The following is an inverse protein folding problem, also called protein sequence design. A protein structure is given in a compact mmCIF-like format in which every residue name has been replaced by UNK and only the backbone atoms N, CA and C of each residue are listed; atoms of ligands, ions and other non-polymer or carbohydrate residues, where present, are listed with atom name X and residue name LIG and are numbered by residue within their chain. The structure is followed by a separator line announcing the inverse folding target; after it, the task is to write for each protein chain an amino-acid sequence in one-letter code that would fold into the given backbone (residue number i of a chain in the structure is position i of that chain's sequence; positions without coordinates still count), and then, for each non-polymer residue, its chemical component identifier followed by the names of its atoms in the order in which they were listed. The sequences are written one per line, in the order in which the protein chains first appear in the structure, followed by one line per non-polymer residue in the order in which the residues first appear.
data_IF_671950611562
#
_entry.id   IF_671950611562
#
_cell.length_a   1.000
_cell.length_b   1.000
_cell.length_c   1.000
_cell.angle_alpha   90.00
_cell.angle_beta   90.00
_cell.angle_gamma   90.00
#
_symmetry.space_group_name_H-M   'P 1'
#
loop_
_entity.id
_entity.type
_entity.pdbx_description
1 polymer ?
#
# COMPACT_ATOMS: atom_id res chain seq x y z
N UNK A 1 17.16 -0.78 20.86
CA UNK A 1 15.42 -0.07 19.98
C UNK A 1 14.22 -0.95 20.55
N UNK A 2 14.16 -2.29 20.31
CA UNK A 2 13.49 -3.24 20.28
C UNK A 2 12.76 -2.99 21.74
N UNK A 3 13.16 -3.03 23.05
CA UNK A 3 12.99 -3.04 24.68
C UNK A 3 12.67 -1.47 24.89
N UNK A 4 13.09 -0.45 24.15
CA UNK A 4 12.53 0.77 24.33
C UNK A 4 11.20 0.82 23.84
N UNK A 5 10.82 0.37 22.89
CA UNK A 5 9.67 -0.02 21.86
C UNK A 5 8.65 -0.67 22.79
N UNK A 6 8.74 -1.77 23.34
CA UNK A 6 8.12 -3.06 23.90
C UNK A 6 7.42 -2.10 25.16
N UNK A 7 8.22 -1.13 25.78
CA UNK A 7 7.19 -0.02 26.69
C UNK A 7 6.24 0.57 26.35
N UNK A 8 6.22 1.33 25.20
CA UNK A 8 5.01 1.90 24.70
C UNK A 8 4.15 1.89 25.32
N UNK A 9 3.12 2.42 24.72
CA UNK A 9 1.57 2.09 24.47
C UNK A 9 1.33 1.58 22.76
N UNK A 10 0.16 0.85 23.06
CA UNK A 10 -0.02 -0.07 21.55
C UNK A 10 -0.66 0.86 20.70
N UNK A 11 -1.03 2.25 20.86
CA UNK A 11 -1.07 3.44 20.23
C UNK A 11 0.05 4.11 19.61
N UNK A 12 1.22 4.27 20.74
CA UNK A 12 2.17 4.93 20.07
C UNK A 12 2.86 3.76 19.20
N UNK A 13 3.32 2.74 19.85
CA UNK A 13 3.94 1.63 18.94
C UNK A 13 3.23 1.25 17.06
N UNK A 14 1.78 1.55 17.24
CA UNK A 14 1.11 1.77 15.87
C UNK A 14 1.67 2.73 15.12
N UNK A 15 1.14 4.19 15.53
CA UNK A 15 1.79 5.22 14.84
C UNK A 15 3.31 5.22 14.35
N UNK A 16 4.14 4.49 15.27
CA UNK A 16 6.23 4.31 15.02
C UNK A 16 5.83 3.64 13.98
N UNK A 17 4.70 2.79 13.49
CA UNK A 17 5.08 1.66 12.53
C UNK A 17 5.06 1.85 11.45
N UNK A 18 3.42 2.53 11.24
CA UNK A 18 3.15 3.41 10.08
C UNK A 18 3.91 4.44 9.56
N UNK A 19 4.46 5.56 10.51
CA UNK A 19 5.69 6.01 10.22
C UNK A 19 6.78 5.36 9.37
N UNK A 20 7.54 4.47 10.10
CA UNK A 20 8.33 3.35 9.45
C UNK A 20 8.29 3.20 7.59
N UNK A 21 6.67 2.65 7.95
CA UNK A 21 6.18 2.60 6.69
C UNK A 21 6.18 3.58 5.52
N UNK A 22 5.47 4.39 5.99
CA UNK A 22 5.58 5.76 5.06
C UNK A 22 7.16 5.99 4.53
N UNK A 23 7.96 6.06 5.27
CA UNK A 23 9.12 6.54 4.97
C UNK A 23 9.97 5.36 4.09
N UNK A 24 10.14 4.65 4.28
CA UNK A 24 10.61 3.04 3.51
C UNK A 24 9.82 2.89 2.17
N UNK A 25 8.98 3.06 2.31
CA UNK A 25 7.56 2.93 0.96
C UNK A 25 8.15 4.09 -0.25
N UNK A 26 8.26 5.38 0.64
CA UNK A 26 8.93 6.38 -0.53
C UNK A 26 10.29 5.83 -0.76
N UNK A 27 11.12 5.56 0.00
CA UNK A 27 12.82 5.33 -0.24
C UNK A 27 12.08 4.18 -1.53
N UNK A 28 11.65 2.84 -1.32
CA UNK A 28 11.33 1.98 -1.87
C UNK A 28 10.92 2.29 -3.64
N UNK A 29 9.98 3.31 -3.48
CA UNK A 29 9.39 4.09 -4.47
C UNK A 29 10.74 5.10 -4.98
N UNK A 30 11.56 5.61 -5.27
CA UNK A 30 12.66 6.34 -5.22
C UNK A 30 13.59 5.28 -5.62
N UNK A 31 13.69 4.57 -5.36
CA UNK A 31 14.94 3.26 -5.44
C UNK A 31 14.81 2.56 -6.51
N UNK A 32 13.02 2.27 -6.87
CA UNK A 32 12.30 1.64 -8.29
C UNK A 32 12.02 2.54 -8.74
N UNK A 33 12.40 3.94 -9.15
CA UNK A 33 12.17 4.47 -9.81
C UNK A 33 13.67 5.21 -10.59
N UNK A 34 14.71 5.21 -9.53
CA UNK A 34 15.91 5.10 -10.09
C UNK A 34 16.66 3.98 -10.94
N UNK A 35 16.04 2.81 -11.00
CA UNK A 35 16.28 1.52 -11.06
C UNK A 35 16.12 1.92 -12.78
N UNK A 36 15.12 3.70 -13.30
CA UNK A 36 15.38 3.41 -14.71
C UNK A 36 13.79 2.47 -15.10
N UNK A 37 13.82 2.92 -16.73
CA UNK A 37 12.76 2.28 -17.52
C UNK A 37 13.35 0.81 -17.69
N UNK A 38 12.65 -0.08 -16.81
CA UNK A 38 12.60 -1.76 -16.92
C UNK A 38 11.28 -1.75 -17.18
N UNK A 39 10.72 -3.65 -17.54
CA UNK A 39 9.71 -3.92 -17.35
C UNK A 39 9.08 -3.83 -15.77
N UNK A 40 8.01 -3.96 -15.61
CA UNK A 40 7.29 -3.52 -14.47
C UNK A 40 7.50 -4.93 -13.65
N UNK A 41 7.09 -5.80 -14.32
CA UNK A 41 7.33 -7.38 -14.03
C UNK A 41 8.50 -7.65 -13.31
N UNK A 42 9.66 -7.02 -13.97
CA UNK A 42 11.49 -7.58 -13.69
C UNK A 42 11.54 -6.53 -11.95
N UNK A 43 10.99 -5.67 -12.08
CA UNK A 43 10.94 -5.01 -10.94
C UNK A 43 10.48 -5.10 -9.72
N UNK A 44 9.14 -5.77 -10.04
CA UNK A 44 8.38 -6.69 -8.97
C UNK A 44 8.63 -7.97 -8.42
N UNK A 45 9.58 -8.87 -9.29
CA UNK A 45 9.87 -9.96 -9.01
C UNK A 45 11.15 -9.76 -8.17
N UNK A 46 11.89 -8.55 -8.46
CA UNK A 46 13.06 -8.65 -7.66
C UNK A 46 12.67 -8.26 -6.32
N UNK A 47 11.87 -7.38 -6.15
CA UNK A 47 11.30 -6.65 -4.99
C UNK A 47 10.55 -7.74 -4.05
N UNK A 48 9.85 -7.67 -4.75
CA UNK A 48 8.66 -9.15 -3.88
C UNK A 48 9.59 -10.45 -3.90
N UNK A 49 10.59 -11.55 -4.96
CA UNK A 49 11.32 -12.37 -4.10
C UNK A 49 12.29 -12.50 -3.26
N UNK A 50 13.27 -10.85 -3.13
CA UNK A 50 13.77 -10.68 -1.85
C UNK A 50 12.51 -10.84 -0.74
N UNK A 51 11.66 -10.10 -0.40
CA UNK A 51 10.34 -10.01 0.35
C UNK A 51 10.00 -11.62 0.96
N UNK A 52 10.11 -11.95 -0.16
CA UNK A 52 9.43 -13.71 -0.25
C UNK A 52 10.56 -14.43 0.58
N UNK A 53 12.15 -14.88 0.43
CA UNK A 53 13.09 -14.94 1.29
C UNK A 53 12.72 -14.42 2.37
N UNK A 54 12.56 -13.46 2.79
CA UNK A 54 12.77 -13.05 4.36
C UNK A 54 11.12 -13.70 4.90
N UNK A 55 10.31 -13.41 4.47
CA UNK A 55 9.26 -13.32 5.35
C UNK A 55 8.73 -15.89 4.95
N UNK A 56 9.45 -16.05 4.17
CA UNK A 56 10.17 -17.95 4.30
C UNK A 56 10.95 -18.21 5.91
N UNK A 57 12.16 -16.80 6.28
CA UNK A 57 12.84 -17.25 7.19
C UNK A 57 11.79 -17.15 8.36
N UNK A 58 10.92 -15.81 7.99
CA UNK A 58 10.13 -15.33 9.41
C UNK A 58 9.28 -16.41 9.80
N UNK A 59 8.51 -17.15 8.64
CA UNK A 59 7.73 -18.44 8.62
C UNK A 59 8.37 -19.34 9.50
N UNK A 60 9.52 -20.02 8.78
CA UNK A 60 10.33 -21.32 9.45
C UNK A 60 10.63 -20.85 11.00
N UNK A 61 11.05 -19.83 11.18
CA UNK A 61 12.25 -19.07 12.62
C UNK A 61 10.53 -19.26 13.36
N UNK A 62 9.54 -18.83 13.06
CA UNK A 62 8.36 -18.64 14.10
C UNK A 62 7.61 -19.93 14.33
N UNK A 63 7.15 -21.22 13.23
CA UNK A 63 6.38 -22.61 13.21
C UNK A 63 7.63 -23.80 12.34
N UNK A 64 8.91 -23.61 11.85
CA UNK A 64 9.48 -24.95 11.96
C UNK A 64 8.55 -24.88 10.28
N UNK A 65 9.27 -25.97 9.84
CA UNK A 65 9.34 -26.42 8.56
C UNK A 65 8.16 -27.34 8.49
N UNK A 66 7.31 -28.39 9.12
CA UNK A 66 6.42 -29.32 9.57
C UNK A 66 5.23 -28.41 9.08
N UNK A 67 4.55 -27.69 9.28
CA UNK A 67 3.38 -27.43 9.11
C UNK A 67 3.05 -26.71 7.44
N UNK A 68 3.03 -27.55 6.28
CA UNK A 68 2.50 -26.32 5.18
C UNK A 68 1.70 -25.19 5.26
N UNK A 69 0.55 -25.49 6.01
CA UNK A 69 -0.75 -24.86 5.96
C UNK A 69 -0.52 -23.22 6.57
N UNK A 70 1.32 -23.12 7.75
CA UNK A 70 1.59 -21.73 7.76
C UNK A 70 2.04 -21.10 6.55
N UNK A 71 2.75 -21.82 5.74
CA UNK A 71 3.54 -21.01 4.63
C UNK A 71 2.03 -20.82 3.29
N UNK A 72 1.38 -21.88 2.71
CA UNK A 72 0.48 -21.86 2.03
C UNK A 72 -1.21 -21.79 2.42
N UNK A 73 -1.53 -21.27 3.38
CA UNK A 73 -2.74 -21.14 3.97
C UNK A 73 -3.27 -22.65 3.95
N UNK A 74 -4.48 -22.58 4.90
CA UNK A 74 -5.42 -23.75 5.14
C UNK A 74 -6.76 -23.15 4.54
N UNK A 75 -7.84 -24.23 4.43
CA UNK A 75 -9.33 -23.82 3.74
C UNK A 75 -9.70 -22.36 4.10
N UNK A 76 -9.81 -22.20 5.86
CA UNK A 76 -10.53 -20.78 6.59
C UNK A 76 -10.07 -19.55 5.75
N UNK A 77 -8.16 -19.61 5.29
CA UNK A 77 -7.65 -17.89 5.07
C UNK A 77 -6.74 -18.23 3.67
N UNK A 78 -6.89 -19.44 2.84
CA UNK A 78 -6.66 -19.60 1.26
C UNK A 78 -7.66 -18.37 0.62
N UNK A 79 -8.86 -18.12 0.61
CA UNK A 79 -9.45 -17.70 -0.17
C UNK A 79 -8.96 -15.71 0.06
N UNK A 80 -9.09 -15.78 1.40
CA UNK A 80 -8.69 -14.35 1.73
C UNK A 80 -6.81 -14.11 1.16
N UNK A 81 -6.13 -15.00 1.01
CA UNK A 81 -4.96 -14.56 0.42
C UNK A 81 -4.84 -14.51 -1.05
N UNK A 82 -5.56 -15.46 -1.34
CA UNK A 82 -5.60 -15.48 -2.71
C UNK A 82 -6.48 -14.14 -3.39
N UNK A 83 -7.22 -13.71 -2.70
CA UNK A 83 -8.06 -12.33 -3.00
C UNK A 83 -6.97 -10.78 -3.19
N UNK A 84 -6.21 -10.88 -1.98
CA UNK A 84 -4.95 -10.59 -1.86
C UNK A 84 -4.26 -10.54 -2.39
N UNK A 85 -3.71 -11.63 -2.80
CA UNK A 85 -2.63 -11.72 -3.86
C UNK A 85 -2.88 -11.31 -5.15
N UNK A 86 -4.17 -11.59 -5.73
CA UNK A 86 -4.45 -11.01 -6.92
C UNK A 86 -4.81 -9.41 -6.72
N UNK A 87 -5.09 -9.43 -6.03
CA UNK A 87 -5.62 -7.54 -5.97
C UNK A 87 -4.07 -6.71 -5.47
N UNK A 88 -3.59 -7.42 -4.39
CA UNK A 88 -1.72 -6.85 -4.83
C UNK A 88 -0.67 -7.16 -5.75
N UNK A 89 -1.03 -8.22 -6.93
CA UNK A 89 -0.55 -7.93 -7.83
C UNK A 89 -0.90 -6.89 -9.06
N UNK A 90 -1.52 -7.01 -9.20
CA UNK A 90 -2.72 -5.90 -10.46
C UNK A 90 -2.23 -4.65 -9.83
N UNK A 91 -2.78 -4.32 -7.97
CA UNK A 91 -2.49 -3.00 -7.74
C UNK A 91 -0.39 -2.70 -8.13
N UNK A 92 -0.35 -3.04 -7.54
CA UNK A 92 1.55 -2.69 -7.56
C UNK A 92 2.40 -2.38 -9.39
N UNK A 93 1.32 -3.89 -10.02
CA UNK A 93 1.95 -3.32 -11.06
C UNK A 93 1.40 -2.15 -12.10
N UNK A 94 0.03 -2.00 -11.96
CA UNK A 94 -0.64 -0.94 -12.55
C UNK A 94 0.21 0.56 -11.76
N UNK A 95 0.74 0.51 -10.32
CA UNK A 95 1.47 1.85 -9.29
C UNK A 95 2.45 1.70 -10.07
N UNK A 96 3.58 0.92 -10.02
CA UNK A 96 5.25 0.93 -10.33
C UNK A 96 4.62 1.24 -12.29
N UNK A 97 3.92 0.77 -12.81
CA UNK A 97 3.62 1.65 -14.44
C UNK A 97 3.72 3.34 -13.98
N UNK A 98 2.70 3.33 -13.31
CA UNK A 98 2.35 5.12 -12.78
C UNK A 98 3.65 5.71 -12.39
N UNK A 99 4.67 5.25 -11.63
CA UNK A 99 5.81 5.64 -10.76
C UNK A 99 6.91 5.54 -11.92
N UNK A 100 6.93 5.63 -13.32
CA UNK A 100 8.06 5.25 -14.15
C UNK A 100 7.81 6.50 -14.71
N UNK A 101 6.58 7.52 -14.99
CA UNK A 101 5.88 8.72 -16.13
C UNK A 101 5.38 9.21 -14.65
N UNK A 102 4.78 9.47 -13.75
CA UNK A 102 4.15 10.35 -12.45
C UNK A 102 5.46 10.92 -12.04
N UNK A 103 5.73 11.63 -11.45
CA UNK A 103 6.33 12.24 -10.17
C UNK A 103 6.02 11.80 -9.14
N UNK A 104 6.83 11.23 -8.48
CA UNK A 104 6.93 10.82 -6.84
C UNK A 104 5.44 10.81 -6.03
N UNK A 105 5.73 11.98 -5.75
CA UNK A 105 4.60 12.77 -5.10
C UNK A 105 2.89 12.64 -5.43
N UNK A 106 3.10 12.68 -7.09
CA UNK A 106 1.63 12.38 -7.72
C UNK A 106 1.43 11.08 -7.54
N UNK A 107 2.44 9.72 -7.74
CA UNK A 107 2.27 8.56 -8.08
C UNK A 107 1.39 8.13 -6.59
N UNK A 108 1.85 8.61 -5.44
CA UNK A 108 2.04 8.28 -4.22
C UNK A 108 0.44 9.39 -3.89
N UNK A 109 0.07 10.44 -3.82
CA UNK A 109 -0.82 11.05 -3.63
C UNK A 109 -2.30 10.05 -4.00
N UNK A 110 -2.15 9.99 -5.62
CA UNK A 110 -2.96 8.74 -6.62
C UNK A 110 -3.36 7.72 -6.37
N UNK A 111 -1.99 7.03 -5.27
CA UNK A 111 -1.93 5.24 -4.93
C UNK A 111 -2.91 5.74 -3.28
N UNK A 112 -2.89 6.89 -2.67
CA UNK A 112 -3.87 6.88 -1.35
C UNK A 112 -5.10 7.27 -1.78
N UNK A 113 -5.52 7.28 -2.81
CA UNK A 113 -6.87 7.03 -3.18
C UNK A 113 -8.01 5.90 -2.61
N UNK A 114 -6.83 4.64 -2.59
CA UNK A 114 -7.23 3.63 -2.07
C UNK A 114 -7.98 3.29 -0.45
N UNK A 115 -8.10 4.65 -0.01
CA UNK A 115 -8.87 4.60 1.13
C UNK A 115 -10.07 5.02 0.76
N UNK A 116 -10.63 5.63 -0.24
CA UNK A 116 -11.62 5.93 -0.69
C UNK A 116 -12.30 4.52 -1.27
N UNK A 117 -11.52 3.60 -1.85
CA UNK A 117 -11.75 2.00 -2.50
C UNK A 117 -11.87 1.53 -1.28
N UNK A 118 -11.56 1.45 -0.20
CA UNK A 118 -11.52 0.74 1.20
C UNK A 118 -13.03 0.36 1.26
N UNK A 119 -13.82 2.19 1.43
CA UNK A 119 -14.72 2.05 1.97
C UNK A 119 -15.98 2.12 1.18
N UNK A 120 -15.82 2.16 -0.35
CA UNK A 120 -16.85 1.64 -1.67
C UNK A 120 -16.60 -0.15 -1.13
N UNK A 121 -15.55 -0.72 -1.25
CA UNK A 121 -15.50 -2.06 -1.42
C UNK A 121 -15.79 -3.12 0.06
N UNK A 122 -15.87 -2.08 1.18
CA UNK A 122 -16.41 -2.67 2.44
C UNK A 122 -18.18 -2.69 2.33
N UNK A 123 -18.36 -1.64 1.65
CA UNK A 123 -20.01 -1.39 1.42
C UNK A 123 -20.55 -2.51 0.54
N UNK A 124 -19.96 -3.31 -0.75
CA UNK A 124 -19.96 -4.08 -1.93
C UNK A 124 -19.70 -5.14 -1.31
N UNK A 125 -18.50 -5.52 -0.64
CA UNK A 125 -17.96 -6.90 -0.08
C UNK A 125 -18.79 -7.18 1.51
N UNK A 126 -18.55 -6.13 2.30
CA UNK A 126 -19.20 -6.62 3.57
C UNK A 126 -20.59 -6.21 3.94
N UNK A 127 -20.94 -5.40 2.82
CA UNK A 127 -22.50 -5.04 3.70
C UNK A 127 -22.17 -4.02 4.34
N UNK A 128 -21.63 -3.58 4.11
CA UNK A 128 -21.54 -2.03 5.31
C UNK A 128 -22.34 -0.85 4.79
N UNK A 129 -23.18 -0.66 5.41
CA UNK A 129 -23.71 0.76 5.24
C UNK A 129 -22.78 1.94 5.12
N UNK A 130 -23.51 2.45 3.64
CA UNK A 130 -22.08 3.57 3.21
C UNK A 130 -23.59 4.77 3.54
N UNK A 131 -23.39 5.92 4.80
CA UNK A 131 -23.77 7.31 4.75
C UNK A 131 -23.85 8.23 3.50
N UNK A 132 -24.45 9.23 3.30
CA UNK A 132 -24.20 10.38 2.89
C UNK A 132 -23.11 10.75 2.54
N UNK A 133 -22.82 11.38 3.81
CA UNK A 133 -21.23 11.94 3.74
C UNK A 133 -20.13 11.65 3.57
N UNK A 134 -20.40 9.98 4.09
CA UNK A 134 -19.21 9.21 3.28
C UNK A 134 -19.09 9.47 1.59
N UNK A 135 -19.91 9.45 0.93
CA UNK A 135 -20.22 9.77 -0.01
C UNK A 135 -19.78 11.18 -0.81
N UNK A 136 -20.06 12.07 -0.13
CA UNK A 136 -19.57 13.04 -0.67
C UNK A 136 -18.30 13.25 -0.64
N UNK A 137 -17.76 13.00 0.68
CA UNK A 137 -16.38 12.68 0.74
C UNK A 137 -15.91 12.32 -0.26
N UNK A 138 -16.06 11.20 -0.76
CA UNK A 138 -15.45 10.24 -1.87
C UNK A 138 -15.46 11.39 -2.98
N UNK A 139 -16.46 11.75 -3.07
CA UNK A 139 -16.50 12.46 -4.31
C UNK A 139 -15.84 13.55 -4.90
N UNK A 140 -15.66 14.35 -3.40
CA UNK A 140 -14.27 15.21 -2.77
C UNK A 140 -12.70 15.13 -3.58
N UNK A 141 -12.90 13.83 -3.07
CA UNK A 141 -11.14 13.08 -3.08
C UNK A 141 -11.08 13.03 -4.41
N UNK A 142 -12.17 11.90 -5.35
CA UNK A 142 -11.78 12.09 -6.90
C UNK A 142 -11.88 13.44 -7.56
N UNK A 143 -12.50 14.25 -6.72
CA UNK A 143 -12.69 15.55 -7.53
C UNK A 143 -11.02 16.15 -7.45
N UNK A 144 -10.28 16.15 -5.64
CA UNK A 144 -8.47 16.21 -5.91
C UNK A 144 -8.41 15.73 -6.98
N UNK A 145 -8.41 14.51 -7.64
CA UNK A 145 -7.70 13.60 -8.21
C UNK A 145 -7.80 14.16 -9.81
N UNK A 146 -8.64 14.62 -10.05
CA UNK A 146 -8.91 15.26 -11.82
C UNK A 146 -8.33 16.56 -11.50
N UNK A 147 -7.93 17.34 -10.04
CA UNK A 147 -7.29 18.41 -10.44
C UNK A 147 -5.63 17.68 -10.18
N UNK A 148 -4.79 17.05 -9.53
CA UNK A 148 -3.80 16.81 -9.58
C UNK A 148 -3.62 16.23 -11.24
N UNK A 149 -4.49 15.26 -12.20
CA UNK A 149 -4.27 14.81 -13.42
C UNK A 149 -4.29 15.92 -13.75
N UNK A 150 -4.86 17.10 -13.93
CA UNK A 150 -4.99 18.45 -14.75
C UNK A 150 -5.20 17.85 -16.43
N UNK A 151 -6.20 17.19 -16.69
CA UNK A 151 -6.43 16.60 -17.81
C UNK A 151 -6.36 17.60 -19.09
N UNK A 152 -6.09 19.01 -18.96
CA UNK A 152 -6.12 19.71 -20.01
C UNK A 152 -4.65 20.54 -20.23
N UNK A 153 -3.55 19.80 -19.68
CA UNK A 153 -2.27 20.27 -19.40
C UNK A 153 -2.05 19.40 -20.83
N UNK A 154 -1.78 19.61 -22.16
CA UNK A 154 -1.23 18.56 -23.17
C UNK A 154 -0.24 17.81 -23.37
N UNK A 155 1.28 17.54 -21.94
CA UNK A 155 1.70 17.10 -21.65
C UNK A 155 1.44 15.92 -20.56
N UNK A 156 0.44 15.75 -20.06
CA UNK A 156 -0.09 15.30 -19.20
C UNK A 156 -0.21 13.26 -19.16
N UNK A 157 0.25 12.23 -19.18
CA UNK A 157 0.35 10.94 -19.44
C UNK A 157 -1.06 10.71 -18.70
N UNK A 158 -2.13 10.85 -19.32
CA UNK A 158 -3.81 9.98 -18.94
C UNK A 158 -3.66 8.91 -18.87
N UNK A 159 -2.73 7.64 -19.51
CA UNK A 159 -3.19 6.20 -18.87
C UNK A 159 -1.82 6.25 -17.49
N UNK A 160 -0.72 6.54 -17.67
CA UNK A 160 0.01 6.43 -16.36
C UNK A 160 -0.91 6.99 -14.74
N UNK A 161 -1.88 7.82 -15.35
CA UNK A 161 -2.61 8.44 -14.29
C UNK A 161 -3.83 7.40 -13.60
N UNK A 162 -4.49 6.82 -14.80
CA UNK A 162 -5.42 6.11 -14.83
C UNK A 162 -5.41 5.07 -14.03
N UNK A 163 -3.83 4.45 -14.48
CA UNK A 163 -3.06 3.20 -13.55
C UNK A 163 -3.16 3.13 -12.29
N UNK A 164 -2.66 4.41 -11.91
CA UNK A 164 -2.52 5.02 -10.68
C UNK A 164 -3.62 4.82 -9.95
N UNK A 165 -4.85 5.07 -10.45
CA UNK A 165 -6.13 4.98 -9.82
C UNK A 165 -7.12 3.64 -9.85
N UNK A 166 -6.83 2.86 -10.59
CA UNK A 166 -6.93 1.63 -10.79
C UNK A 166 -6.09 0.69 -9.56
N UNK A 167 -4.46 1.43 -9.75
CA UNK A 167 -4.07 0.40 -8.50
C UNK A 167 -4.36 1.11 -7.18
N UNK A 168 -4.72 2.34 -6.77
CA UNK A 168 -5.58 2.47 -5.89
C UNK A 168 -6.73 1.62 -5.19
N UNK A 169 -7.70 1.16 -6.87
CA UNK A 169 -8.70 0.41 -6.49
C UNK A 169 -7.91 -1.00 -6.12
N UNK A 170 -7.31 -1.56 -6.64
CA UNK A 170 -6.86 -2.74 -6.04
C UNK A 170 -6.35 -2.97 -4.77
N UNK A 171 -5.56 -1.59 -4.60
CA UNK A 171 -4.80 -1.61 -3.30
C UNK A 171 -5.71 -1.82 -2.44
N UNK A 172 -7.03 -0.74 -2.35
CA UNK A 172 -8.44 -1.07 -1.47
C UNK A 172 -9.16 -1.81 -1.67
N UNK A 173 -9.20 -3.43 -2.31
CA UNK A 173 -9.41 -4.58 -2.43
C UNK A 173 -8.76 -5.11 -1.43
N UNK A 174 -6.92 -5.13 -1.62
CA UNK A 174 -6.18 -5.92 -1.06
C UNK A 174 -6.44 -5.51 0.75
N UNK A 175 -6.59 -4.13 1.75
CA UNK A 175 -7.09 -3.96 2.71
C UNK A 175 -8.14 -4.12 3.26
N UNK A 176 -9.33 -4.86 1.95
CA UNK A 176 -10.39 -4.71 2.69
C UNK A 176 -10.50 -6.51 2.72
N UNK A 177 -9.68 -7.35 1.86
CA UNK A 177 -9.05 -8.73 1.73
C UNK A 177 -8.36 -9.14 3.54
N UNK A 178 -7.65 -8.34 4.28
CA UNK A 178 -6.82 -8.13 4.65
C UNK A 178 -7.61 -8.11 6.30
N UNK A 179 -8.75 -7.40 6.09
CA UNK A 179 -9.82 -7.24 7.29
C UNK A 179 -10.30 -8.75 7.61
N UNK A 180 -10.78 -9.33 6.47
CA UNK A 180 -11.26 -10.75 5.84
C UNK A 180 -10.46 -11.90 6.73
N UNK A 181 -9.08 -11.44 6.28
CA UNK A 181 -8.24 -12.85 6.82
C UNK A 181 -7.94 -12.16 8.81
N UNK A 182 -7.75 -11.08 8.95
CA UNK A 182 -7.92 -10.83 10.66
C UNK A 182 -7.09 -11.52 11.70
N UNK A 183 -7.64 -12.44 12.18
CA UNK A 183 -6.99 -13.58 13.29
C UNK A 183 -6.64 -14.60 12.72
N UNK A 184 -7.52 -14.84 11.10
CA UNK A 184 -7.11 -16.43 10.44
C UNK A 184 -5.62 -16.76 9.91
N UNK A 185 -4.84 -15.74 9.54
CA UNK A 185 -3.40 -16.06 8.90
C UNK A 185 -2.48 -15.25 10.11
N UNK A 186 -1.63 -15.59 10.46
CA UNK A 186 -0.02 -15.21 10.87
C UNK A 186 0.42 -13.88 9.64
N UNK A 187 1.01 -12.72 10.51
CA UNK A 187 1.49 -11.88 9.73
C UNK A 187 2.71 -12.30 8.86
N UNK A 188 3.80 -13.74 9.09
CA UNK A 188 4.39 -13.99 8.61
C UNK A 188 3.89 -15.32 7.15
N UNK A 189 3.05 -15.54 7.35
CA UNK A 189 2.51 -16.15 6.74
C UNK A 189 1.57 -15.45 5.39
N UNK A 190 1.02 -14.52 5.32
CA UNK A 190 0.54 -13.56 4.92
C UNK A 190 1.81 -12.60 3.86
N UNK A 191 2.93 -12.17 4.41
CA UNK A 191 3.91 -11.63 3.57
C UNK A 191 4.44 -12.46 2.77
N UNK A 192 5.02 -13.94 3.37
CA UNK A 192 5.34 -14.94 2.37
C UNK A 192 4.37 -15.09 1.65
N UNK A 193 3.39 -15.44 1.59
CA UNK A 193 2.53 -16.37 0.63
C UNK A 193 2.50 -14.72 -0.35
N UNK A 194 2.13 -13.72 -0.10
CA UNK A 194 1.93 -12.97 -1.26
C UNK A 194 2.58 -12.48 -1.95
N UNK A 195 4.23 -12.41 -1.49
CA UNK A 195 5.07 -11.77 -2.12
C UNK A 195 5.79 -13.29 -2.87
N UNK A 196 5.66 -14.79 -2.18
CA UNK A 196 6.06 -15.91 -3.24
C UNK A 196 5.53 -16.23 -4.51
N UNK A 197 4.04 -16.12 -4.31
CA UNK A 197 3.35 -16.26 -5.33
C UNK A 197 2.82 -15.26 -6.24
N UNK A 198 3.39 -13.73 -6.01
CA UNK A 198 3.29 -12.69 -6.45
C UNK A 198 4.72 -13.03 -7.54
N UNK A 199 5.56 -13.31 -6.68
CA UNK A 199 7.32 -13.68 -8.28
C UNK A 199 6.83 -14.23 -8.78
N UNK A 200 6.08 -15.66 -8.48
CA UNK A 200 5.73 -16.91 -9.14
C UNK A 200 5.23 -16.59 -10.56
N UNK A 201 3.91 -16.06 -10.09
CA UNK A 201 3.16 -15.38 -11.49
C UNK A 201 3.91 -14.59 -12.27
N UNK A 202 4.92 -13.43 -11.81
CA UNK A 202 5.33 -12.58 -12.63
C UNK A 202 6.45 -12.94 -13.29
N UNK A 203 7.32 -14.15 -12.62
CA UNK A 203 8.39 -14.43 -13.32
C UNK A 203 8.08 -14.94 -14.57
N UNK A 204 7.37 -15.35 -15.54
CA UNK A 204 7.04 -16.16 -16.82
C UNK A 204 6.89 -14.47 -18.00
N UNK A 205 6.46 -13.05 -16.75
CA UNK A 205 5.67 -11.66 -17.80
C UNK A 205 7.82 -11.25 -17.97
N UNK A 206 8.59 -11.67 -16.49
CA UNK A 206 9.56 -10.72 -16.65
C UNK A 206 10.71 -11.70 -17.79
N UNK A 207 10.48 -12.91 -18.04
CA UNK A 207 11.25 -13.91 -18.54
C UNK A 207 10.98 -13.67 -20.01
N UNK A 208 9.54 -13.43 -20.47
CA UNK A 208 9.31 -12.84 -22.04
C UNK A 208 9.44 -11.14 -22.69
N UNK A 209 9.96 -10.57 -21.57
CA UNK A 209 10.88 -8.83 -21.86
C UNK A 209 12.22 -8.24 -21.25
N UNK A 210 13.02 -9.89 -20.98
CA UNK A 210 14.06 -10.04 -19.66
C UNK A 210 14.94 -8.63 -21.00
N UNK A 211 15.28 -7.49 -20.09
CA UNK A 211 16.36 -7.14 -20.19
C UNK A 211 17.58 -7.28 -19.04
N UNK A 212 18.65 -7.47 -19.84
CA UNK A 212 20.09 -7.92 -19.16
C UNK A 212 20.00 -6.22 -18.19
N UNK A 213 20.37 -6.79 -16.85
CA UNK A 213 20.40 -5.49 -16.24
C UNK A 213 21.55 -4.90 -15.84
N UNK A 214 22.11 -3.46 -15.74
CA UNK A 214 23.15 -2.64 -15.61
C UNK A 214 23.45 -3.10 -14.10
N UNK A 215 24.64 -3.21 -13.70
CA UNK A 215 25.21 -3.11 -12.31
C UNK A 215 24.38 -2.05 -11.21
N UNK A 216 24.42 -1.41 -12.13
CA UNK A 216 23.57 0.03 -11.30
C UNK A 216 22.14 -0.32 -10.80
N UNK A 217 20.98 -1.11 -12.41
CA UNK A 217 20.15 -1.01 -11.81
C UNK A 217 19.63 -2.09 -10.84
N UNK A 218 20.49 -3.33 -11.21
CA UNK A 218 20.82 -4.42 -9.96
C UNK A 218 20.85 -3.90 -8.42
N UNK A 219 21.71 -3.07 -8.24
CA UNK A 219 21.90 -2.43 -7.14
C UNK A 219 20.05 -2.19 -6.33
N UNK A 220 19.79 -1.13 -7.22
CA UNK A 220 18.81 -0.54 -7.27
C UNK A 220 17.77 -1.11 -6.90
N UNK A 221 17.41 -2.12 -7.36
CA UNK A 221 16.41 -3.23 -7.52
C UNK A 221 16.52 -4.27 -6.20
N UNK A 222 17.42 -4.56 -5.75
CA UNK A 222 18.30 -5.11 -4.56
C UNK A 222 18.08 -4.29 -3.33
N UNK A 223 18.19 -2.81 -3.53
CA UNK A 223 18.09 -2.07 -2.25
C UNK A 223 16.69 -2.03 -1.82
N UNK A 224 15.45 -1.47 -3.33
CA UNK A 224 14.33 -1.83 -3.32
C UNK A 224 14.09 -2.65 -2.33
N UNK A 225 14.21 -4.03 -2.95
CA UNK A 225 13.74 -5.30 -2.11
C UNK A 225 13.93 -5.70 -0.51
N UNK A 226 15.03 -4.96 -0.01
CA UNK A 226 15.24 -4.80 1.25
C UNK A 226 14.82 -4.01 2.21
N UNK A 227 14.32 -2.53 1.52
CA UNK A 227 13.63 -1.56 1.98
C UNK A 227 12.22 -2.27 2.13
N UNK A 228 11.87 -2.65 0.83
CA UNK A 228 10.30 -3.62 0.91
C UNK A 228 10.13 -3.96 2.02
N UNK A 229 10.74 -5.28 2.75
CA UNK A 229 10.52 -6.03 3.64
C UNK A 229 10.62 -5.37 4.59
N UNK A 230 11.23 -3.91 5.30
CA UNK A 230 10.77 -2.68 6.10
C UNK A 230 8.98 -2.46 5.77
N UNK A 231 9.10 -2.14 5.20
CA UNK A 231 7.55 -1.76 4.46
C UNK A 231 6.51 -3.08 4.99
N UNK A 232 6.81 -4.18 4.70
CA UNK A 232 5.67 -5.09 4.93
C UNK A 232 5.52 -5.82 6.20
N UNK A 233 6.72 -5.61 6.69
CA UNK A 233 6.78 -6.08 8.99
C UNK A 233 5.82 -4.54 9.43
N UNK A 234 6.70 -3.73 8.92
CA UNK A 234 6.10 -2.30 9.48
C UNK A 234 4.39 -2.25 9.54
N UNK A 235 3.80 -2.48 8.09
CA UNK A 235 2.58 -2.33 7.82
C UNK A 235 1.50 -3.25 8.53
N UNK A 236 2.14 -4.62 8.15
CA UNK A 236 1.51 -5.26 9.16
C UNK A 236 1.61 -5.39 11.27
N UNK A 237 2.87 -4.87 11.09
CA UNK A 237 2.74 -4.50 12.94
C UNK A 237 1.58 -3.15 13.36
N UNK A 238 1.83 -2.08 12.30
CA UNK A 238 0.94 -1.26 12.53
C UNK A 238 -0.78 -1.66 13.09
N UNK A 239 -1.41 -2.77 12.32
CA UNK A 239 -2.73 -3.05 11.95
C UNK A 239 -2.50 -4.09 13.50
N UNK A 240 -1.59 -4.53 13.55
CA UNK A 240 -1.38 -5.20 14.85
C UNK A 240 -1.56 -4.51 15.94
N UNK A 241 -1.13 -3.37 16.35
CA UNK A 241 -1.12 -2.48 17.21
C UNK A 241 -2.22 -1.84 17.62
N UNK A 242 -2.49 -0.77 16.57
CA UNK A 242 -3.36 0.29 16.51
C UNK A 242 -4.51 -0.33 15.12
N UNK A 243 -6.08 0.11 15.42
CA UNK A 243 -6.79 0.23 14.84
C UNK A 243 -6.40 0.89 13.44
N UNK A 244 -6.82 0.22 12.24
CA UNK A 244 -6.49 0.66 10.71
C UNK A 244 -7.42 1.87 10.57
N UNK A 245 -8.19 2.22 11.77
CA UNK A 245 -8.87 4.44 11.74
C UNK A 245 -7.87 4.66 12.25
N UNK A 246 -7.23 4.93 13.49
CA UNK A 246 -6.05 5.53 14.21
C UNK A 246 -4.69 5.53 13.24
N UNK A 247 -4.44 5.12 11.93
CA UNK A 247 -3.04 4.72 11.49
C UNK A 247 -3.48 5.20 10.05
N UNK A 248 -4.71 4.79 9.71
CA UNK A 248 -4.78 5.42 8.60
C UNK A 248 -4.81 7.10 7.98
N UNK A 249 -4.68 7.93 8.65
CA UNK A 249 -4.16 9.25 8.47
C UNK A 249 -3.03 9.45 8.43
N UNK A 250 -2.15 8.33 9.25
CA UNK A 250 -0.37 8.78 9.14
C UNK A 250 -0.23 7.94 7.96
N UNK A 251 -0.53 7.34 6.94
CA UNK A 251 -0.47 6.80 6.18
C UNK A 251 0.40 7.95 5.20
N UNK A 252 -0.93 8.45 4.74
CA UNK A 252 -0.26 10.25 4.30
C UNK A 252 0.63 11.05 3.97
N UNK A 253 1.54 10.44 5.45
CA UNK A 253 3.21 10.71 5.82
C UNK A 253 3.89 10.14 4.53
N UNK A 254 3.68 9.28 3.67
CA UNK A 254 4.59 8.64 2.74
C UNK A 254 4.54 9.61 2.11
N UNK A 255 3.58 10.42 1.23
CA UNK A 255 2.99 11.70 0.14
C UNK A 255 4.65 12.78 0.72
N UNK A 256 4.40 13.38 1.89
CA UNK A 256 5.45 14.33 1.93
C UNK A 256 6.88 13.70 2.16
N UNK A 257 7.20 12.45 2.35
CA UNK A 257 8.34 11.73 2.49
C UNK A 257 8.63 11.74 0.30
N UNK A 258 7.99 11.11 -0.26
CA UNK A 258 7.97 11.01 -1.35
C UNK A 258 8.19 12.34 -2.04
N UNK A 259 7.40 13.40 -1.79
CA UNK A 259 7.57 14.73 -2.14
C UNK A 259 9.05 15.06 -2.00
N UNK A 260 9.48 15.21 -0.81
CA UNK A 260 11.05 15.37 -0.45
C UNK A 260 12.12 14.57 -1.53
N UNK A 261 11.96 13.17 -0.76
CA UNK A 261 13.04 12.44 -2.05
C UNK A 261 12.82 12.90 -3.62
N UNK A 262 11.43 13.28 -3.99
CA UNK A 262 11.40 14.11 -5.62
C UNK A 262 11.91 14.88 -5.71
N UNK A 263 12.23 15.81 -4.71
CA UNK A 263 12.89 17.02 -4.75
C UNK A 263 14.54 16.69 -4.69
N UNK A 264 15.00 16.21 -3.23
CA UNK A 264 16.29 15.43 -3.21
C UNK A 264 16.78 14.93 -4.37
N UNK A 265 16.41 13.74 -4.83
CA UNK A 265 16.74 12.91 -5.98
C UNK A 265 16.38 12.90 -7.47
N UNK A 266 15.57 13.54 -8.03
CA UNK A 266 15.36 13.86 -8.60
C UNK A 266 15.02 15.61 -9.71
N UNK A 267 14.95 16.22 -8.59
CA UNK A 267 15.14 17.70 -8.60
C UNK A 267 13.84 18.40 -8.89
N UNK A 268 12.72 17.11 -9.02
CA UNK A 268 10.79 17.10 -9.30
C UNK A 268 9.97 17.95 -8.03
N UNK A 269 9.49 18.96 -8.37
CA UNK A 269 8.74 19.37 -7.77
C UNK A 269 6.90 19.53 -7.98
N UNK A 270 6.22 19.07 -7.56
CA UNK A 270 4.66 19.14 -8.18
C UNK A 270 4.43 21.03 -8.31
N UNK A 271 3.57 20.50 -9.25
CA UNK A 271 3.02 22.07 -9.80
C UNK A 271 1.86 22.58 -8.85
N UNK A 272 1.79 23.91 -8.80
CA UNK A 272 0.83 24.16 -7.49
C UNK A 272 -0.43 23.77 -7.71
N UNK A 273 -1.10 23.69 -9.26
CA UNK A 273 -2.18 22.58 -9.31
C UNK A 273 -2.03 21.51 -8.38
N UNK A 274 -1.14 20.68 -8.53
CA UNK A 274 -1.40 19.49 -7.87
C UNK A 274 -0.95 19.67 -6.63
N UNK A 275 -0.28 20.03 -5.66
CA UNK A 275 -0.08 20.78 -4.62
C UNK A 275 -2.04 20.98 -4.10
N UNK A 276 -2.46 21.69 -4.50
CA UNK A 276 -3.99 21.91 -4.61
C UNK A 276 -4.61 21.03 -4.44
N UNK A 277 -4.62 19.40 -5.41
CA UNK A 277 -5.14 18.44 -5.53
C UNK A 277 -5.10 17.71 -4.53
N UNK A 278 -3.74 17.65 -4.18
CA UNK A 278 -3.14 16.76 -2.74
C UNK A 278 -3.53 17.29 -1.61
N UNK A 279 -3.68 18.30 -1.23
CA UNK A 279 -4.70 18.81 0.12
C UNK A 279 -6.05 18.43 -0.50
N UNK A 280 -6.49 18.79 -1.26
CA UNK A 280 -8.10 17.91 -1.33
C UNK A 280 -7.65 16.48 -1.01
N UNK A 281 -7.54 15.65 -1.27
CA UNK A 281 -7.65 14.58 -1.16
C UNK A 281 -7.01 14.25 0.05
N UNK A 282 -6.06 14.84 0.62
CA UNK A 282 -5.69 14.18 1.55
C UNK A 282 -6.72 14.70 3.11
N UNK A 283 -7.17 16.40 2.95
CA UNK A 283 -8.16 16.62 3.63
C UNK A 283 -9.11 15.59 3.33
N UNK A 284 -9.82 15.30 2.32
CA UNK A 284 -11.27 14.72 1.82
C UNK A 284 -11.39 13.20 2.95
N UNK A 285 -9.55 12.34 2.49
CA UNK A 285 -9.30 11.45 3.47
C UNK A 285 -9.23 11.65 4.93
N UNK A 286 -8.76 12.31 5.69
CA UNK A 286 -8.36 12.74 6.86
C UNK A 286 -10.31 12.95 7.44
N UNK A 287 -11.02 13.51 6.70
CA UNK A 287 -12.31 13.70 6.83
C UNK A 287 -13.08 12.66 7.25
N UNK A 288 -12.96 12.04 6.50
CA UNK A 288 -13.65 10.26 5.83
C UNK A 288 -13.23 9.04 6.91
N UNK A 289 -11.89 9.49 7.66
CA UNK A 289 -11.36 8.29 8.51
C UNK A 289 -12.33 9.15 10.28
N UNK A 290 -11.87 10.50 10.30
CA UNK A 290 -12.51 10.96 11.15
C UNK A 290 -14.24 10.60 11.71
N UNK A 291 -14.98 10.74 10.50
CA UNK A 291 -15.98 10.44 10.66
C UNK A 291 -16.44 9.27 10.75
N UNK A 292 -15.72 7.94 10.07
CA UNK A 292 -15.47 6.65 10.67
C UNK A 292 -15.53 6.23 12.17
N UNK A 293 -14.63 7.22 12.22
CA UNK A 293 -14.60 7.10 13.82
C UNK A 293 -15.52 7.51 14.65
N UNK A 294 -16.30 8.28 14.38
CA UNK A 294 -17.55 9.07 15.27
C UNK A 294 -18.80 8.19 15.00
N UNK A 295 -19.05 7.61 13.54
CA UNK A 295 -20.38 6.34 13.57
C UNK A 295 -19.75 5.65 14.79
N UNK A 296 -18.43 4.70 14.37
CA UNK A 296 -18.11 3.73 15.69
C UNK A 296 -18.57 3.89 16.70
N UNK A 297 -18.21 4.62 17.50
CA UNK A 297 -18.03 5.01 19.15
C UNK A 297 -19.51 5.51 19.42
N UNK A 298 -20.27 6.26 18.34
CA UNK A 298 -21.79 6.10 19.01
C UNK A 298 -23.00 4.87 18.64
N UNK A 299 -22.36 4.47 18.00
CA UNK A 299 -22.91 2.42 17.91
C UNK A 299 -22.28 1.52 19.05
N UNK A 300 -21.09 2.06 19.62
CA UNK A 300 -20.54 1.48 20.64
C UNK A 300 -21.58 1.49 21.97
N UNK A 301 -21.64 3.31 22.47
CA UNK A 301 -22.07 3.65 23.70
C UNK A 301 -23.83 3.56 23.40
N UNK A 302 -24.35 3.17 22.20
CA UNK A 302 -25.77 2.36 22.36
C UNK A 302 -25.81 1.28 22.68
N UNK A 303 -24.86 0.11 22.62
CA UNK A 303 -24.91 -1.13 22.87
C UNK A 303 -24.71 -1.16 24.42
N UNK A 304 -24.21 -0.40 25.17
CA UNK A 304 -23.70 -0.16 26.41
C UNK A 304 -24.65 0.50 27.81
N UNK A 305 -26.09 0.75 26.79
CA UNK A 305 -26.99 1.45 26.84
C UNK A 305 -28.62 0.94 26.66
N UNK A 306 -28.39 0.06 26.20
CA UNK A 306 -29.49 -0.96 25.88
C UNK A 306 -29.19 -2.65 26.47
#
# INVERSE_FOLDING_TARGET
MSEKINNLDNKTKGLIYILIFGLFLAITNTLLKSAGHIPVAEKTVYRNGICAIAGFIAVTKAYGFKDKSRYFGNKQNILGLSIRTICGILGITANLYALQYLILSTASVLQDLSVFFVVIFSFIFLREKIRLWQIVLICVGFLGALVVINPTSVKFAIAPALAAIFGAAMNGGDAVSMRFLGKKASPSTVVFFYNFVSAIILTPFMLMDYKVLSLHTTIFLILAGLCYIVVEFAMVSAYKYAPGREIAIFSYVDVVFSAALGFIVFGTFPKVTAIIGYVIIIAAAILLVLYNFKIKENTSNQKHTA
#
